data_IF_484192104860
#
_entry.id   IF_484192104860
#
_cell.length_a   1.000
_cell.length_b   1.000
_cell.length_c   1.000
_cell.angle_alpha   90.00
_cell.angle_beta   90.00
_cell.angle_gamma   90.00
#
_symmetry.space_group_name_H-M   'P 1'
#
loop_
_entity.id
_entity.type
_entity.pdbx_description
1 polymer ?
#
# COMPACT_ATOMS: atom_id res chain seq x y z
N UNK A 1 -14.14 22.22 1.25
CA UNK A 1 -15.23 21.06 0.38
C UNK A 1 -14.41 20.25 0.73
N UNK A 2 -14.73 19.14 1.31
CA UNK A 2 -13.47 17.51 1.56
C UNK A 2 -13.60 17.09 0.26
N UNK A 3 -12.33 16.27 0.33
CA UNK A 3 -11.94 15.52 -0.80
C UNK A 3 -12.83 14.50 -1.33
N UNK A 4 -13.78 14.01 0.05
CA UNK A 4 -15.12 13.17 -0.77
C UNK A 4 -15.65 14.01 -1.58
N UNK A 5 -16.30 14.68 -0.81
CA UNK A 5 -17.32 15.95 -1.70
C UNK A 5 -17.22 16.19 -2.65
N UNK A 6 -15.74 16.74 -3.44
CA UNK A 6 -15.06 16.94 -4.73
C UNK A 6 -14.83 15.32 -5.43
N UNK A 7 -14.64 14.31 -4.93
CA UNK A 7 -14.53 13.11 -6.12
C UNK A 7 -15.97 12.50 -6.06
N UNK A 8 -16.83 12.65 -5.33
CA UNK A 8 -17.83 12.10 -5.08
C UNK A 8 -19.08 12.34 -4.89
N UNK A 9 -19.76 13.18 -5.52
CA UNK A 9 -20.74 14.68 -5.09
C UNK A 9 -21.86 14.20 -4.48
N UNK A 10 -22.80 14.39 -2.96
CA UNK A 10 -23.49 13.78 -2.82
C UNK A 10 -23.78 12.34 -1.80
N UNK A 11 -22.57 11.68 -1.91
CA UNK A 11 -22.46 10.37 -1.71
C UNK A 11 -20.94 10.14 -1.31
N UNK A 12 -20.58 9.12 -0.61
CA UNK A 12 -19.10 8.38 -0.18
C UNK A 12 -19.10 7.25 -0.93
N UNK A 13 -18.17 6.75 -1.34
CA UNK A 13 -17.37 5.50 -2.10
C UNK A 13 -17.89 4.61 -0.85
N UNK A 14 -18.21 3.96 -1.74
CA UNK A 14 -18.61 2.27 -1.23
C UNK A 14 -17.49 1.77 -0.66
N UNK A 15 -16.16 1.94 -1.22
CA UNK A 15 -15.07 1.08 -1.19
C UNK A 15 -14.21 1.66 -1.44
N UNK A 16 -13.06 1.98 0.08
CA UNK A 16 -12.10 2.67 -0.68
C UNK A 16 -10.80 1.55 -0.56
N UNK A 17 -9.70 1.50 -1.59
CA UNK A 17 -8.55 0.75 -1.45
C UNK A 17 -7.94 1.65 -1.21
N UNK A 18 -6.89 1.40 -0.33
CA UNK A 18 -5.13 1.77 -0.29
C UNK A 18 -4.11 0.57 -0.22
N UNK A 19 -2.99 1.67 -0.77
CA UNK A 19 -1.37 0.98 -0.36
C UNK A 19 -1.48 1.61 0.56
N UNK A 20 0.00 0.61 0.56
CA UNK A 20 0.47 0.76 2.13
C UNK A 20 2.17 1.60 2.57
N UNK A 21 3.16 0.92 1.77
CA UNK A 21 4.04 1.64 2.25
C UNK A 21 4.62 3.26 1.50
N UNK A 22 4.74 4.03 2.00
CA UNK A 22 4.73 5.54 1.41
C UNK A 22 3.21 6.54 1.54
N UNK A 23 2.31 5.22 1.63
CA UNK A 23 0.26 5.83 1.70
C UNK A 23 -0.05 5.35 3.43
N UNK A 24 0.29 4.99 3.94
CA UNK A 24 -0.77 4.66 5.40
C UNK A 24 0.63 4.35 6.59
N UNK A 25 2.37 4.13 5.73
CA UNK A 25 2.83 4.04 6.51
C UNK A 25 4.24 4.40 6.09
N UNK A 26 4.76 5.23 7.23
CA UNK A 26 6.67 4.93 5.99
C UNK A 26 7.47 4.19 7.00
N UNK A 27 7.43 3.31 6.00
CA UNK A 27 8.62 2.25 6.31
C UNK A 27 9.95 1.85 5.47
N UNK A 28 10.30 3.71 4.92
CA UNK A 28 11.62 3.35 4.54
C UNK A 28 13.16 3.02 5.66
N UNK A 29 12.63 3.74 6.68
CA UNK A 29 13.56 3.73 7.63
C UNK A 29 13.91 2.27 7.99
N UNK A 30 13.08 1.08 8.11
CA UNK A 30 13.57 -0.51 8.06
C UNK A 30 13.88 -1.27 6.63
N UNK A 31 12.81 -0.61 5.79
CA UNK A 31 13.82 -0.81 4.45
C UNK A 31 15.52 -0.64 3.95
N UNK A 32 15.73 0.65 4.30
CA UNK A 32 16.94 0.89 4.23
C UNK A 32 17.74 0.35 4.89
N UNK A 33 17.24 -0.02 6.43
CA UNK A 33 18.74 -0.62 7.41
C UNK A 33 17.95 -2.21 6.78
N UNK A 34 17.37 -2.82 6.27
CA UNK A 34 17.68 -4.11 5.83
C UNK A 34 18.43 -4.38 4.35
N UNK A 35 18.15 -2.96 3.50
CA UNK A 35 18.76 -2.93 2.50
C UNK A 35 20.40 -2.93 2.55
N UNK A 36 20.62 -2.43 3.63
CA UNK A 36 22.65 -1.79 3.89
C UNK A 36 22.93 -3.13 4.17
N UNK A 37 22.24 -4.26 5.35
CA UNK A 37 22.92 -4.79 5.75
C UNK A 37 22.95 -5.66 4.84
N UNK A 38 22.05 -6.56 3.41
CA UNK A 38 22.42 -7.31 2.29
C UNK A 38 23.59 -6.20 1.93
N UNK A 39 23.72 -5.43 1.66
CA UNK A 39 24.62 -4.85 0.81
C UNK A 39 25.88 -5.16 1.72
N UNK A 40 26.02 -4.53 2.94
CA UNK A 40 27.17 -5.54 3.64
C UNK A 40 27.87 -6.84 3.31
N UNK A 41 26.58 -7.64 3.50
CA UNK A 41 26.95 -8.96 3.70
C UNK A 41 27.19 -9.52 1.87
N UNK A 42 27.41 -8.78 1.29
CA UNK A 42 27.66 -9.10 -0.46
C UNK A 42 28.75 -8.32 -0.26
N UNK A 43 29.72 -7.74 0.35
CA UNK A 43 30.84 -6.76 0.42
C UNK A 43 30.71 -5.31 0.38
N UNK A 44 29.20 -4.99 -0.03
CA UNK A 44 29.17 -3.63 -1.12
C UNK A 44 28.59 -2.38 0.23
N UNK A 45 28.96 -0.81 0.05
CA UNK A 45 28.98 -0.29 0.41
C UNK A 45 27.30 -0.08 0.96
N UNK A 46 27.09 0.16 1.90
CA UNK A 46 25.56 0.82 2.52
C UNK A 46 24.79 1.85 1.53
N UNK A 47 23.65 1.81 0.51
CA UNK A 47 23.07 3.02 0.58
C UNK A 47 22.69 4.25 0.93
N UNK A 48 22.19 3.56 2.33
CA UNK A 48 21.62 4.87 3.23
C UNK A 48 19.59 4.80 2.61
N UNK A 49 19.49 5.96 3.75
CA UNK A 49 17.93 6.06 3.88
C UNK A 49 17.50 7.15 2.60
N UNK A 50 18.51 7.85 2.24
CA UNK A 50 17.49 8.67 1.09
C UNK A 50 17.75 8.08 -0.53
N UNK A 51 18.62 7.17 -1.20
CA UNK A 51 19.12 6.17 -1.82
C UNK A 51 17.61 4.87 -1.92
N UNK A 52 16.96 4.47 -0.70
CA UNK A 52 16.34 3.81 -0.42
C UNK A 52 14.86 4.21 -0.60
N UNK A 53 14.84 5.05 -0.34
CA UNK A 53 13.69 6.29 -0.58
C UNK A 53 13.12 6.57 -2.04
N UNK A 54 14.01 6.31 -2.49
CA UNK A 54 13.64 6.67 -3.97
C UNK A 54 13.70 5.04 -4.91
N UNK A 55 14.11 4.46 -4.56
CA UNK A 55 13.95 2.54 -4.97
C UNK A 55 12.89 2.61 -4.91
N UNK A 56 12.00 2.52 -3.73
CA UNK A 56 11.03 2.07 -3.11
C UNK A 56 9.82 2.07 -4.16
N UNK A 57 8.69 1.31 -3.71
CA UNK A 57 7.18 1.12 -4.45
C UNK A 57 7.04 0.07 -5.28
N UNK A 58 8.40 -0.52 -6.27
CA UNK A 58 7.82 -1.49 -7.04
C UNK A 58 7.96 -3.24 -6.46
N UNK A 59 8.37 -3.52 -5.29
CA UNK A 59 8.49 -4.70 -4.29
C UNK A 59 9.91 -5.03 -4.20
N UNK A 60 10.23 -6.27 -3.18
CA UNK A 60 10.98 -6.58 -3.02
C UNK A 60 12.21 -6.59 -3.79
N UNK A 61 11.53 -7.45 -5.31
CA UNK A 61 12.72 -8.03 -5.65
C UNK A 61 13.63 -6.91 -6.56
N UNK A 62 12.52 -5.79 -6.85
CA UNK A 62 12.82 -4.84 -8.10
C UNK A 62 13.61 -3.71 -6.46
N UNK A 63 13.31 -3.34 -5.50
CA UNK A 63 14.19 -2.50 -4.55
C UNK A 63 15.56 -3.32 -4.47
N UNK A 64 15.99 -4.91 -4.37
CA UNK A 64 17.15 -5.36 -4.27
C UNK A 64 18.11 -5.17 -5.42
N UNK A 65 17.69 -5.21 -6.40
CA UNK A 65 18.19 -5.05 -8.09
C UNK A 65 18.15 -3.52 -8.10
N UNK A 66 17.89 -2.29 -7.66
CA UNK A 66 17.90 -1.31 -7.26
C UNK A 66 19.05 -0.99 -6.81
N UNK A 67 19.12 -1.28 -5.29
CA UNK A 67 20.21 -1.50 -4.53
C UNK A 67 21.65 -1.97 -5.28
N UNK A 68 21.77 -2.84 -5.46
CA UNK A 68 23.18 -4.11 -6.51
C UNK A 68 23.44 -3.15 -7.45
N UNK A 69 22.39 -2.75 -8.46
CA UNK A 69 22.65 -1.30 -9.44
C UNK A 69 22.86 -0.07 -8.88
N UNK A 70 22.86 0.49 -7.81
CA UNK A 70 23.02 1.19 -7.14
C UNK A 70 22.24 2.67 -7.11
N UNK A 71 21.47 2.19 -8.22
CA UNK A 71 20.31 3.24 -8.96
C UNK A 71 18.98 2.65 -9.48
N UNK A 72 17.88 3.39 -10.12
CA UNK A 72 16.77 3.13 -10.72
C UNK A 72 16.83 2.49 -12.21
N UNK A 73 17.33 2.60 -12.88
CA UNK A 73 18.30 1.46 -13.59
C UNK A 73 19.30 0.34 -13.17
N UNK A 74 18.47 -0.81 -13.43
CA UNK A 74 18.87 -2.33 -12.86
C UNK A 74 18.68 -3.52 -13.93
N UNK A 75 18.80 -3.13 -15.13
CA UNK A 75 18.70 -4.12 -15.89
C UNK A 75 20.34 -4.61 -16.48
N UNK A 76 21.39 -4.23 -15.73
CA UNK A 76 22.27 -4.73 -16.17
C UNK A 76 23.06 -5.84 -14.83
N UNK A 77 21.67 -5.91 -13.76
CA UNK A 77 22.52 -6.76 -12.14
C UNK A 77 22.12 -8.41 -12.56
N UNK A 78 22.59 -8.95 -12.19
CA UNK A 78 22.57 -10.78 -12.98
C UNK A 78 21.83 -10.77 -12.22
N UNK A 79 21.14 -12.44 -12.79
CA UNK A 79 19.98 -12.71 -11.84
C UNK A 79 20.39 -13.74 -10.67
N UNK A 80 21.61 -14.18 -10.44
CA UNK A 80 21.85 -14.91 -9.64
C UNK A 80 22.42 -14.04 -7.98
N UNK A 81 22.94 -12.98 -8.88
CA UNK A 81 23.30 -11.67 -7.66
C UNK A 81 22.00 -11.33 -7.06
N UNK A 82 21.08 -11.29 -8.03
CA UNK A 82 19.69 -10.65 -7.40
C UNK A 82 19.01 -11.49 -6.26
N UNK A 83 19.26 -13.07 -6.95
CA UNK A 83 18.50 -13.93 -6.07
C UNK A 83 19.06 -14.04 -4.79
N UNK A 84 20.55 -14.55 -4.59
CA UNK A 84 20.98 -13.66 -3.68
C UNK A 84 20.89 -12.90 -2.92
N UNK A 85 20.83 -11.78 -3.24
CA UNK A 85 20.27 -10.08 -2.59
C UNK A 85 19.03 -10.04 -1.92
N UNK A 86 18.22 -10.81 -2.97
CA UNK A 86 17.37 -10.96 -2.22
C UNK A 86 16.88 -11.72 -0.79
N UNK A 87 17.50 -13.10 -1.20
CA UNK A 87 17.32 -13.50 0.27
C UNK A 87 18.00 -13.16 1.71
N UNK A 88 18.99 -12.49 1.58
CA UNK A 88 19.64 -11.50 2.22
C UNK A 88 18.87 -10.61 2.91
N UNK A 89 18.39 -9.85 2.24
CA UNK A 89 17.41 -8.70 1.69
C UNK A 89 16.09 -9.50 3.49
N UNK A 90 15.23 -10.49 2.48
CA UNK A 90 14.51 -11.07 3.15
C UNK A 90 14.50 -11.69 4.68
N UNK A 91 15.44 -11.72 4.75
CA UNK A 91 16.45 -12.24 5.64
C UNK A 91 16.31 -11.11 7.21
N UNK A 92 17.01 -10.13 6.42
CA UNK A 92 17.27 -9.42 7.50
C UNK A 92 16.33 -7.92 7.46
N UNK A 93 15.17 -8.19 6.75
CA UNK A 93 13.65 -7.41 6.69
C UNK A 93 13.08 -8.09 7.93
N UNK A 94 12.58 -9.41 7.89
CA UNK A 94 12.01 -10.60 8.68
C UNK A 94 12.38 -9.96 10.69
N UNK A 95 13.87 -9.60 10.74
CA UNK A 95 14.60 -8.80 11.74
C UNK A 95 13.70 -7.97 12.35
N UNK A 96 13.16 -7.13 12.08
CA UNK A 96 13.09 -5.62 12.67
C UNK A 96 12.26 -4.75 11.58
N UNK A 97 11.10 -4.45 12.32
CA UNK A 97 10.05 -3.57 11.94
C UNK A 97 10.30 -2.23 13.28
N UNK A 98 11.11 -1.88 13.73
CA UNK A 98 10.63 -0.76 14.99
C UNK A 98 11.02 0.63 14.74
N UNK A 99 11.50 1.06 13.18
CA UNK A 99 11.56 2.15 12.75
C UNK A 99 10.25 2.40 11.66
N UNK A 100 9.29 1.79 11.61
CA UNK A 100 7.74 2.25 10.57
C UNK A 100 7.20 2.87 11.50
N UNK A 101 6.52 3.64 11.08
CA UNK A 101 5.38 4.20 11.46
C UNK A 101 4.41 4.90 10.70
N UNK A 102 3.13 4.92 11.14
CA UNK A 102 1.67 5.03 10.53
C UNK A 102 1.56 6.59 10.54
N UNK A 103 1.80 7.24 9.42
CA UNK A 103 1.61 8.45 8.63
C UNK A 103 0.60 9.22 9.89
N UNK A 104 0.79 10.83 10.12
CA UNK A 104 -0.30 11.49 10.81
C UNK A 104 -1.51 11.22 9.85
N UNK A 105 -2.97 11.74 10.13
CA UNK A 105 -3.66 11.86 9.95
C UNK A 105 -4.77 10.25 9.44
N UNK A 106 -3.88 9.04 9.25
CA UNK A 106 -4.28 7.77 8.56
C UNK A 106 -5.07 7.10 9.47
N UNK A 107 -4.92 7.00 10.94
CA UNK A 107 -6.06 6.44 12.13
C UNK A 107 -6.95 7.38 11.93
N UNK A 108 -7.19 8.35 11.84
CA UNK A 108 -8.19 9.10 12.02
C UNK A 108 -9.37 8.90 10.65
N UNK A 109 -8.38 8.94 9.18
CA UNK A 109 -9.37 8.63 8.34
C UNK A 109 -9.70 7.29 8.07
N UNK A 110 -8.65 5.70 8.51
CA UNK A 110 -9.51 5.28 8.66
C UNK A 110 -10.80 4.73 9.83
N UNK A 111 -10.54 5.29 10.97
CA UNK A 111 -11.74 5.10 12.00
C UNK A 111 -12.65 5.83 11.07
N UNK A 112 -12.50 6.93 11.00
CA UNK A 112 -13.84 7.70 10.37
C UNK A 112 -14.84 6.57 9.27
N UNK A 113 -14.05 6.68 8.30
CA UNK A 113 -14.55 5.45 7.19
C UNK A 113 -15.01 4.00 7.33
N UNK A 114 -14.66 3.66 8.38
CA UNK A 114 -15.16 2.44 9.31
C UNK A 114 -16.28 2.61 9.48
N UNK A 115 -16.41 3.92 10.57
CA UNK A 115 -17.75 4.63 11.32
C UNK A 115 -19.19 5.00 10.38
N UNK A 116 -18.38 5.26 8.91
CA UNK A 116 -19.43 5.34 8.11
C UNK A 116 -19.89 4.31 7.55
N UNK A 117 -19.68 3.27 7.84
CA UNK A 117 -19.70 2.35 7.21
C UNK A 117 -19.17 1.83 5.61
N UNK A 118 -17.81 2.61 5.14
CA UNK A 118 -17.17 1.80 3.86
C UNK A 118 -16.35 1.03 4.28
N UNK A 119 -16.41 0.10 2.91
CA UNK A 119 -15.47 -0.70 2.81
C UNK A 119 -14.33 -0.53 2.62
N UNK A 120 -13.09 -0.89 3.23
CA UNK A 120 -11.70 -0.79 3.05
C UNK A 120 -11.03 -2.60 2.79
N UNK A 121 -9.86 -2.15 1.32
CA UNK A 121 -8.69 -3.23 1.60
C UNK A 121 -7.53 -2.23 1.21
N UNK A 122 -6.73 -2.77 1.94
CA UNK A 122 -5.46 -2.94 1.61
C UNK A 122 -4.81 -3.76 0.00
N UNK A 123 -4.18 -3.16 -0.41
CA UNK A 123 -3.41 -3.33 -2.28
C UNK A 123 -1.79 -2.78 -1.96
N UNK A 124 -0.98 -3.83 -1.55
CA UNK A 124 0.19 -3.17 -1.87
C UNK A 124 1.70 -4.37 -2.34
N UNK A 125 2.18 -3.73 -3.10
CA UNK A 125 3.43 -4.59 -3.39
C UNK A 125 4.54 -5.21 -2.98
N UNK A 126 4.50 -4.99 -1.78
CA UNK A 126 5.00 -5.28 -0.64
C UNK A 126 4.66 -7.07 -0.42
N UNK A 127 5.43 -7.99 -0.20
CA UNK A 127 5.36 -9.57 0.09
C UNK A 127 4.22 -10.09 1.28
N UNK A 128 3.06 -10.38 0.61
CA UNK A 128 2.18 -10.93 1.76
C UNK A 128 2.69 -11.23 3.22
N UNK A 129 3.81 -12.00 3.48
CA UNK A 129 4.01 -12.73 4.11
C UNK A 129 4.23 -11.24 5.41
N UNK A 130 4.58 -10.23 4.97
CA UNK A 130 5.13 -9.00 6.05
C UNK A 130 3.96 -8.23 6.29
N UNK A 131 2.66 -8.11 5.44
CA UNK A 131 2.00 -7.33 5.47
C UNK A 131 1.01 -7.64 6.78
N UNK A 132 0.64 -8.68 7.38
CA UNK A 132 -0.34 -9.35 8.48
C UNK A 132 0.75 -8.66 9.84
N UNK A 133 1.66 -9.40 9.86
CA UNK A 133 2.69 -8.56 11.55
C UNK A 133 2.56 -7.29 11.27
N UNK A 134 3.07 -6.68 10.56
CA UNK A 134 2.90 -5.07 10.09
C UNK A 134 2.18 -4.07 10.45
N UNK A 135 0.62 -4.91 9.97
CA UNK A 135 -0.93 -4.33 10.67
C UNK A 135 -0.89 -4.51 11.64
N UNK A 136 -0.74 -5.87 12.33
CA UNK A 136 -1.44 -5.97 13.76
C UNK A 136 0.14 -4.43 14.60
N UNK A 137 1.78 -4.84 14.32
CA UNK A 137 1.66 -3.80 14.85
C UNK A 137 1.43 -2.28 15.41
N UNK A 138 1.09 -1.95 13.58
CA UNK A 138 0.64 -0.81 13.17
C UNK A 138 -0.83 -0.82 14.26
N UNK A 139 -1.67 -1.57 14.41
CA UNK A 139 -2.98 -1.77 15.28
C UNK A 139 -4.25 -1.22 13.90
N UNK A 140 -3.44 -1.21 12.74
CA UNK A 140 -4.31 -0.98 11.53
C UNK A 140 -4.85 -2.14 11.25
N UNK A 141 -4.91 -3.33 10.90
CA UNK A 141 -5.21 -4.07 10.27
C UNK A 141 -7.04 -4.42 10.00
N UNK A 142 -7.27 -4.12 11.40
CA UNK A 142 -8.73 -4.46 11.79
C UNK A 142 -9.70 -3.77 10.64
N UNK A 143 -9.08 -2.75 9.84
CA UNK A 143 -10.02 -1.75 9.41
C UNK A 143 -10.21 -2.47 7.82
N UNK A 144 -9.45 -3.11 7.59
CA UNK A 144 -9.19 -3.88 5.99
C UNK A 144 -9.78 -5.46 5.69
N UNK A 145 -11.28 -5.35 4.99
CA UNK A 145 -11.88 -6.31 4.76
C UNK A 145 -10.95 -7.25 4.00
N UNK A 146 -10.15 -7.05 3.13
CA UNK A 146 -9.67 -7.27 2.09
C UNK A 146 -8.12 -6.73 2.36
N UNK A 147 -7.26 -7.61 2.13
CA UNK A 147 -5.68 -7.42 2.27
C UNK A 147 -4.52 -8.15 0.66
N UNK A 148 -4.26 -7.49 -0.42
CA UNK A 148 -3.57 -8.33 -1.20
C UNK A 148 -2.16 -7.34 -1.23
N UNK A 149 -1.09 -8.49 -0.79
CA UNK A 149 -0.16 -8.44 -1.10
C UNK A 149 0.85 -8.69 -1.95
N UNK A 150 2.18 -8.71 -2.75
CA UNK A 150 2.71 -7.81 -3.95
C UNK A 150 2.87 -9.35 -4.90
N UNK A 151 2.05 -10.39 -3.94
CA UNK A 151 2.60 -12.12 -4.37
C UNK A 151 1.12 -13.21 -3.91
N UNK A 152 0.36 -12.33 -3.36
CA UNK A 152 -1.15 -12.77 -3.80
C UNK A 152 -1.50 -13.08 -4.94
N UNK A 153 -1.65 -12.41 -5.64
CA UNK A 153 -1.80 -12.41 -7.38
C UNK A 153 -0.62 -12.78 -7.97
N UNK A 154 -0.94 -13.32 -9.09
CA UNK A 154 0.18 -13.35 -10.21
C UNK A 154 0.52 -11.92 -10.60
N UNK A 155 -0.18 -10.96 -10.68
CA UNK A 155 -0.15 -9.46 -11.36
C UNK A 155 -0.02 -8.76 -10.08
N UNK A 156 0.84 -7.73 -10.28
CA UNK A 156 1.09 -6.74 -9.29
C UNK A 156 0.87 -5.64 -9.69
N UNK A 157 0.85 -4.10 -8.78
CA UNK A 157 0.50 -2.68 -9.58
C UNK A 157 1.98 -2.87 -9.94
N UNK A 158 1.57 -1.90 -11.27
CA UNK A 158 0.87 -0.98 -11.90
C UNK A 158 -0.42 -1.72 -12.70
N UNK A 159 -0.32 -3.21 -12.89
CA UNK A 159 -1.32 -4.11 -12.76
C UNK A 159 -2.66 -3.93 -12.08
N UNK A 160 -3.59 -3.84 -12.80
CA UNK A 160 -5.19 -3.54 -12.18
C UNK A 160 -5.83 -4.50 -11.93
N UNK A 161 -5.16 -6.05 -11.87
CA UNK A 161 -5.65 -7.19 -11.30
C UNK A 161 -6.04 -7.21 -9.89
N UNK A 162 -5.34 -6.63 -9.12
CA UNK A 162 -5.63 -6.79 -7.59
C UNK A 162 -7.08 -5.98 -7.07
N UNK A 163 -6.92 -4.24 -7.80
CA UNK A 163 -7.96 -3.07 -7.44
C UNK A 163 -9.47 -4.17 -8.42
N UNK A 164 -9.17 -4.83 -9.11
CA UNK A 164 -10.47 -5.18 -10.05
C UNK A 164 -10.74 -6.96 -9.23
N UNK A 165 -9.88 -7.44 -8.59
CA UNK A 165 -10.47 -8.74 -7.80
C UNK A 165 -11.46 -8.17 -6.66
N UNK A 166 -10.43 -7.17 -6.25
CA UNK A 166 -11.23 -6.50 -4.64
C UNK A 166 -12.46 -5.83 -4.79
N UNK A 167 -12.90 -5.22 -6.11
CA UNK A 167 -13.77 -4.40 -6.42
C UNK A 167 -14.97 -5.54 -6.41
N UNK A 168 -14.51 -6.62 -7.20
CA UNK A 168 -15.43 -7.31 -7.49
C UNK A 168 -15.89 -8.17 -6.20
N UNK A 169 -15.07 -8.94 -5.44
CA UNK A 169 -15.39 -9.48 -4.06
C UNK A 169 -16.40 -8.72 -3.33
N UNK A 170 -16.21 -7.35 -3.46
CA UNK A 170 -16.46 -6.29 -2.40
C UNK A 170 -18.56 -5.59 -3.15
N UNK A 171 -18.24 -6.85 -4.23
CA UNK A 171 -19.85 -5.96 -5.50
C UNK A 171 -19.35 -4.38 -5.31
N UNK A 172 -18.63 -3.46 -5.64
CA UNK A 172 -18.85 -2.51 -6.12
C UNK A 172 -17.88 -2.33 -7.09
N UNK A 173 -18.71 -1.24 -7.88
CA UNK A 173 -18.31 -0.81 -9.70
C UNK A 173 -17.29 0.36 -9.48
N UNK A 174 -16.78 0.57 -10.12
CA UNK A 174 -15.63 1.28 -10.23
C UNK A 174 -15.82 2.92 -9.96
N UNK A 175 -16.65 3.32 -10.17
CA UNK A 175 -17.68 4.51 -10.28
C UNK A 175 -17.45 4.71 -8.59
N UNK A 176 -17.77 3.87 -8.21
CA UNK A 176 -18.28 3.98 -6.67
C UNK A 176 -16.92 3.28 -5.40
N UNK A 177 -15.66 3.20 -5.83
CA UNK A 177 -14.46 3.00 -5.67
C UNK A 177 -13.23 4.05 -5.88
N UNK A 178 -12.70 4.06 -4.65
CA UNK A 178 -11.55 4.84 -4.52
C UNK A 178 -10.51 4.28 -4.62
N UNK A 179 -9.31 4.35 -5.12
CA UNK A 179 -8.05 4.43 -4.85
C UNK A 179 -6.91 5.20 -3.65
N UNK A 180 -6.17 4.82 -2.76
CA UNK A 180 -5.51 5.73 -2.22
C UNK A 180 -4.27 5.65 -2.59
N UNK A 181 -3.06 6.06 -2.79
CA UNK A 181 -1.74 5.84 -3.29
C UNK A 181 -0.64 6.91 -2.99
N UNK A 182 0.40 6.77 -3.31
CA UNK A 182 1.87 7.83 -3.21
C UNK A 182 3.11 7.56 -4.74
N UNK A 183 2.47 6.76 -5.47
CA UNK A 183 3.45 6.50 -6.35
C UNK A 183 2.93 6.21 -8.02
N UNK A 184 3.36 6.24 -9.31
CA UNK A 184 2.85 5.79 -10.54
C UNK A 184 2.31 4.70 -10.42
N UNK A 185 2.55 3.50 -9.75
CA UNK A 185 2.48 2.24 -9.57
C UNK A 185 0.75 2.28 -9.36
N UNK A 186 0.56 3.16 -8.41
CA UNK A 186 -1.04 3.27 -7.80
C UNK A 186 -1.94 3.72 -9.33
N UNK A 187 -1.55 5.24 -9.62
CA UNK A 187 -2.19 5.99 -10.14
C UNK A 187 -2.65 5.20 -11.72
N UNK A 188 -1.25 4.53 -12.29
CA UNK A 188 -1.46 3.58 -13.19
C UNK A 188 -2.66 2.14 -13.09
N UNK A 189 -2.33 1.83 -11.74
CA UNK A 189 -3.49 0.57 -11.63
C UNK A 189 -4.59 1.25 -11.51
N UNK A 190 -4.79 2.43 -10.51
CA UNK A 190 -6.63 3.42 -10.75
C UNK A 190 -6.59 3.54 -12.21
N UNK A 191 -5.98 3.93 -12.81
CA UNK A 191 -6.47 4.30 -14.58
C UNK A 191 -6.83 3.37 -15.39
N UNK A 192 -6.17 1.95 -15.51
CA UNK A 192 -6.41 0.82 -15.88
C UNK A 192 -7.62 -0.02 -15.13
N UNK A 193 -7.81 0.02 -14.07
CA UNK A 193 -8.89 -0.62 -13.70
C UNK A 193 -10.12 0.48 -13.50
N UNK A 194 -10.10 1.74 -14.27
CA UNK A 194 -11.18 2.56 -13.99
C UNK A 194 -12.01 3.39 -12.57
N UNK A 195 -10.94 3.75 -11.81
CA UNK A 195 -11.30 3.87 -10.50
C UNK A 195 -10.64 5.01 -10.01
N UNK A 196 -11.18 5.77 -9.37
CA UNK A 196 -10.99 6.83 -9.38
C UNK A 196 -9.10 6.89 -8.26
N UNK A 197 -7.94 8.07 -8.71
CA UNK A 197 -7.20 7.87 -7.80
C UNK A 197 -7.14 9.29 -6.60
N UNK A 198 -6.30 9.17 -5.53
CA UNK A 198 -5.87 10.26 -5.19
C UNK A 198 -4.32 9.76 -4.78
N UNK A 199 -3.54 10.77 -5.28
CA UNK A 199 -2.37 10.67 -4.76
C UNK A 199 -1.79 11.87 -3.20
N UNK A 200 -0.65 10.79 -3.06
CA UNK A 200 -0.45 11.57 -1.65
C UNK A 200 0.84 12.27 -1.67
N UNK A 201 1.63 13.50 -1.62
CA UNK A 201 2.77 14.17 -1.64
C UNK A 201 3.70 13.60 -0.94
N UNK A 202 3.21 12.91 0.46
CA UNK A 202 4.13 12.74 1.48
C UNK A 202 5.27 11.21 1.10
N UNK A 203 4.40 10.45 -0.10
CA UNK A 203 4.94 9.01 -0.21
C UNK A 203 6.63 9.09 -1.03
N UNK A 204 6.23 8.24 -1.91
CA UNK A 204 7.27 7.72 -2.53
C UNK A 204 7.69 7.23 -3.81
N UNK A 205 7.31 8.45 -4.48
CA UNK A 205 7.22 8.42 -6.18
C UNK A 205 8.89 8.62 -7.28
N UNK A 206 9.90 7.91 -6.11
CA UNK A 206 11.29 7.89 -7.15
C UNK A 206 11.52 9.01 -7.25
N UNK A 207 11.28 10.37 -6.18
CA UNK A 207 11.66 11.73 -6.44
C UNK A 207 11.00 12.65 -6.65
N UNK A 208 10.02 12.13 -8.30
CA UNK A 208 8.75 13.11 -8.42
C UNK A 208 7.59 13.47 -7.87
N UNK A 209 7.21 14.39 -8.02
CA UNK A 209 6.13 14.95 -7.53
C UNK A 209 4.77 13.92 -7.85
N UNK A 210 4.44 13.28 -7.15
CA UNK A 210 2.61 12.79 -7.52
C UNK A 210 1.52 12.88 -8.32
N UNK A 211 1.95 14.53 -8.59
CA UNK A 211 0.76 15.07 -9.32
C UNK A 211 1.53 15.52 -10.75
N UNK A 212 2.65 14.51 -11.58
CA UNK A 212 2.93 14.36 -12.49
C UNK A 212 2.35 12.97 -13.17
N UNK A 213 1.88 12.08 -12.35
CA UNK A 213 1.45 11.00 -12.79
C UNK A 213 -0.16 11.54 -12.98
N UNK A 214 -0.67 12.86 -12.52
CA UNK A 214 -2.34 13.17 -13.29
C UNK A 214 -3.39 12.08 -12.29
N UNK A 215 -3.47 11.89 -11.20
CA UNK A 215 -4.55 11.10 -9.87
C UNK A 215 -5.46 12.26 -10.22
N UNK A 216 -6.56 11.71 -9.65
CA UNK A 216 -8.24 12.58 -9.76
C UNK A 216 -8.00 13.73 -8.57
N UNK A 217 -6.86 13.69 -7.49
CA UNK A 217 -6.94 14.93 -6.66
C UNK A 217 -5.42 14.27 -5.86
N UNK A 218 -4.76 15.62 -5.30
CA UNK A 218 -3.34 15.39 -4.83
C UNK A 218 -3.84 15.92 -3.51
N UNK A 219 -3.51 15.36 -2.55
CA UNK A 219 -3.38 15.86 -1.34
C UNK A 219 -2.48 15.56 -0.43
N UNK A 220 -1.76 16.45 0.90
CA UNK A 220 -0.76 16.28 1.78
C UNK A 220 -1.16 15.82 2.86
N UNK A 221 -2.20 15.11 3.32
CA UNK A 221 -2.84 14.63 4.21
C UNK A 221 -4.00 14.01 4.46
N UNK A 222 -4.10 13.03 4.30
CA UNK A 222 -5.38 12.08 4.73
C UNK A 222 -6.77 12.43 4.87
N UNK A 223 -6.24 13.38 6.03
CA UNK A 223 -7.61 13.97 6.69
C UNK A 223 -8.29 15.14 5.98
N UNK A 224 -7.27 15.63 4.97
CA UNK A 224 -8.19 16.42 3.89
C UNK A 224 -9.30 15.80 3.08
N UNK A 225 -9.28 14.62 3.12
CA UNK A 225 -10.74 13.51 2.46
C UNK A 225 -11.73 13.51 3.31
N UNK A 226 -12.06 14.31 4.42
CA UNK A 226 -12.75 14.26 5.45
C UNK A 226 -13.75 15.39 5.64
N UNK A 227 -14.95 15.78 5.66
CA UNK A 227 -15.42 16.37 5.89
C UNK A 227 -14.71 17.46 7.13
N UNK A 228 -15.21 18.54 7.28
CA UNK A 228 -14.73 19.50 8.05
C UNK A 228 -13.23 19.40 8.51
N UNK A 229 -12.30 19.12 7.73
CA UNK A 229 -10.77 19.01 8.21
C UNK A 229 -10.01 20.32 7.70
N UNK A 230 -10.79 21.60 7.17
CA UNK A 230 -10.21 22.44 6.80
C UNK A 230 -9.49 23.77 8.00
N UNK A 231 -10.07 23.16 9.22
CA UNK A 231 -9.78 23.81 10.50
C UNK A 231 -8.70 23.28 11.06
N UNK A 232 -7.12 24.54 11.36
CA UNK A 232 -5.76 23.66 12.00
C UNK A 232 -6.21 23.23 13.58
N UNK A 233 -5.95 22.29 14.13
CA UNK A 233 -6.62 21.63 15.12
C UNK A 233 -6.22 22.57 16.21
N UNK A 234 -6.96 23.67 16.85
CA UNK A 234 -6.57 24.04 18.30
C UNK A 234 -7.18 23.10 19.48
N UNK A 235 -6.52 22.71 20.24
CA UNK A 235 -6.68 21.39 21.09
C UNK A 235 -8.17 21.34 21.31
N UNK A 236 -8.59 19.98 21.59
CA UNK A 236 -8.77 19.26 22.62
C UNK A 236 -9.09 17.95 22.51
N UNK A 237 -7.88 17.80 23.87
CA UNK A 237 -7.50 16.72 24.49
C UNK A 237 -8.95 15.48 24.41
N UNK A 238 -9.33 14.67 23.55
CA UNK A 238 -10.39 13.34 23.93
C UNK A 238 -9.63 12.44 24.43
N UNK A 239 -10.32 12.18 25.96
CA UNK A 239 -9.52 11.04 26.97
C UNK A 239 -10.05 9.87 26.48
N UNK A 240 -9.08 8.88 26.89
CA UNK A 240 -9.04 7.45 25.97
C UNK A 240 -11.05 6.36 26.46
N UNK A 241 -11.23 5.94 25.66
CA UNK A 241 -12.44 5.21 25.41
C UNK A 241 -12.18 3.89 25.07
N UNK A 242 -12.13 3.06 25.83
CA UNK A 242 -11.75 1.52 25.35
C UNK A 242 -12.61 0.95 24.28
N UNK A 243 -11.72 0.32 22.99
CA UNK A 243 -12.91 -0.43 22.70
C UNK A 243 -13.71 -1.27 22.68
N UNK A 244 -14.67 -1.62 21.89
CA UNK A 244 -15.43 -3.25 23.04
C UNK A 244 -14.25 -4.26 21.93
N UNK A 245 -14.31 -5.75 23.05
CA UNK A 245 -13.48 -6.60 23.21
C UNK A 245 -14.78 -7.36 21.75
N UNK A 246 -14.23 -7.30 20.35
CA UNK A 246 -15.05 -8.40 19.55
C UNK A 246 -13.89 -9.22 18.42
N UNK A 247 -13.55 -10.38 18.81
CA UNK A 247 -12.77 -11.11 17.99
C UNK A 247 -13.15 -11.81 16.82
N UNK A 248 -13.80 -11.10 16.50
CA UNK A 248 -14.89 -11.77 15.37
C UNK A 248 -14.67 -11.02 13.67
N UNK A 249 -13.82 -11.25 12.71
CA UNK A 249 -13.70 -11.48 11.33
C UNK A 249 -12.45 -10.66 10.57
N UNK A 250 -11.15 -11.33 11.11
CA UNK A 250 -10.04 -11.51 10.09
C UNK A 250 -10.22 -12.46 9.20
N UNK A 251 -10.79 -12.51 7.93
CA UNK A 251 -10.97 -14.05 7.56
C UNK A 251 -9.74 -13.89 6.72
N UNK A 252 -8.55 -14.24 7.63
CA UNK A 252 -7.28 -14.77 6.37
C UNK A 252 -8.01 -15.49 5.38
N UNK A 253 -7.96 -15.82 4.34
CA UNK A 253 -8.20 -16.44 3.10
C UNK A 253 -7.16 -17.81 3.29
N UNK A 254 -7.20 -18.84 3.81
CA UNK A 254 -5.94 -19.96 3.99
C UNK A 254 -5.91 -19.84 2.28
N UNK A 255 -4.70 -20.42 1.95
CA UNK A 255 -4.08 -21.24 0.59
C UNK A 255 -4.98 -22.17 0.14
N UNK A 256 -5.93 -22.98 0.79
CA UNK A 256 -6.49 -24.33 0.26
C UNK A 256 -7.87 -23.44 -0.77
N UNK A 257 -7.98 -21.79 -0.38
CA UNK A 257 -9.70 -21.30 -0.93
C UNK A 257 -8.76 -20.63 -1.79
N UNK A 258 -7.87 -20.42 -1.92
CA UNK A 258 -7.19 -19.23 -3.07
C UNK A 258 -6.72 -20.17 -4.42
N UNK A 259 -6.51 -21.68 -4.42
CA UNK A 259 -6.34 -22.42 -5.34
C UNK A 259 -7.59 -22.63 -6.14
N UNK A 260 -8.60 -22.57 -5.42
CA UNK A 260 -9.80 -22.79 -6.05
C UNK A 260 -10.31 -20.97 -7.17
N UNK A 261 -10.11 -20.20 -6.58
CA UNK A 261 -10.19 -18.76 -6.79
C UNK A 261 -9.47 -18.74 -8.17
N UNK A 262 -7.81 -18.96 -7.79
CA UNK A 262 -6.76 -18.81 -8.88
C UNK A 262 -7.65 -19.62 -10.45
N UNK A 263 -7.95 -20.67 -10.02
CA UNK A 263 -8.62 -21.82 -11.04
C UNK A 263 -9.94 -21.16 -11.83
N UNK A 264 -10.34 -20.39 -10.97
CA UNK A 264 -11.90 -19.98 -11.74
C UNK A 264 -11.54 -18.50 -12.59
N UNK A 265 -10.73 -17.88 -12.13
CA UNK A 265 -9.98 -16.62 -13.12
C UNK A 265 -9.29 -17.50 -14.03
N UNK A 266 -8.56 -18.01 -14.07
CA UNK A 266 -8.14 -18.71 -15.24
C UNK A 266 -8.81 -19.08 -16.49
N UNK A 267 -10.09 -19.45 -15.59
CA UNK A 267 -11.39 -20.00 -16.67
C UNK A 267 -12.25 -19.00 -17.76
N UNK A 268 -11.97 -17.86 -16.75
CA UNK A 268 -12.80 -16.70 -17.17
C UNK A 268 -12.09 -15.95 -18.47
N UNK A 269 -10.47 -15.64 -18.34
CA UNK A 269 -9.45 -15.48 -19.25
C UNK A 269 -9.98 -15.56 -20.85
N UNK A 270 -10.69 -17.21 -21.18
CA UNK A 270 -11.00 -17.91 -22.93
C UNK A 270 -11.90 -17.61 -23.09
N UNK A 271 -13.17 -16.83 -22.74
CA UNK A 271 -14.29 -16.37 -22.88
C UNK A 271 -14.85 -14.83 -23.39
N UNK A 272 -13.62 -14.27 -24.14
CA UNK A 272 -14.12 -12.87 -24.30
C UNK A 272 -13.47 -12.28 -25.71
#
# INVERSE_FOLDING_TARGET
MSGFEQLFPGALPRLVMFDLDGTLIDSVPDLAAAVDRMLLEMGRKPAGLEAVRHWVGNGAPVLVRRALAGGLDHASVDDDEAEQGLELFMQAYAESHELTVVYPGVRDTLKWLHKQGVEMALITNKPERFVGPLLDQMKIGRYFRWIIGGDTLPQKKPDPAALLFVMKMANVPAEQALFVGDSRSDVLAAKAAGVKCVGLTYGYNHGRPISEEAPCLVIDDLRALLPGCLEPATGITLTDVNPPSDRDSIVAVSGKLWMKVIKALARWRWRA
#
